data_IF_317908101028
#
_entry.id   IF_317908101028
#
_cell.length_a   1.000
_cell.length_b   1.000
_cell.length_c   1.000
_cell.angle_alpha   90.00
_cell.angle_beta   90.00
_cell.angle_gamma   90.00
#
_symmetry.space_group_name_H-M   'P 1'
#
loop_
_entity.id
_entity.type
_entity.pdbx_description
1 polymer ?
#
# COMPACT_ATOMS: atom_id res chain seq x y z
N UNK A 1 21.92 11.91 -17.89
CA UNK A 1 21.50 11.05 -17.00
C UNK A 1 19.72 10.59 -16.77
N UNK A 2 19.15 9.81 -17.43
CA UNK A 2 18.24 9.62 -17.57
C UNK A 2 17.84 8.20 -16.74
N UNK A 3 16.92 9.05 -15.76
CA UNK A 3 16.20 8.39 -14.87
C UNK A 3 16.90 6.98 -13.91
N UNK A 4 17.36 7.65 -12.88
CA UNK A 4 17.60 6.65 -11.95
C UNK A 4 16.39 5.13 -11.48
N UNK A 5 15.88 5.94 -11.46
CA UNK A 5 13.68 5.41 -11.40
C UNK A 5 12.97 5.64 -12.45
N UNK A 6 12.37 5.11 -13.97
CA UNK A 6 10.99 5.55 -14.35
C UNK A 6 9.91 5.68 -13.16
N UNK A 7 9.53 7.01 -12.59
CA UNK A 7 8.93 7.41 -11.47
C UNK A 7 7.36 6.48 -11.86
N UNK A 8 7.01 6.20 -13.31
CA UNK A 8 5.96 4.96 -13.79
C UNK A 8 6.29 3.60 -12.94
N UNK A 9 6.99 3.13 -12.93
CA UNK A 9 7.11 1.98 -12.70
C UNK A 9 7.44 1.77 -11.37
N UNK A 10 7.42 2.52 -10.42
CA UNK A 10 6.97 2.47 -8.72
C UNK A 10 5.59 3.40 -8.41
N UNK A 11 4.84 4.26 -9.35
CA UNK A 11 3.89 4.43 -8.77
C UNK A 11 3.19 3.65 -9.40
N UNK A 12 3.06 2.98 -10.32
CA UNK A 12 2.56 1.25 -10.46
C UNK A 12 2.52 0.46 -9.57
N UNK A 13 3.27 0.22 -8.15
CA UNK A 13 3.31 -0.77 -7.42
C UNK A 13 2.49 -0.13 -6.40
N UNK A 14 2.03 1.05 -5.92
CA UNK A 14 1.00 1.50 -5.10
C UNK A 14 -0.19 1.24 -6.06
N UNK A 15 -0.44 1.70 -7.23
CA UNK A 15 -1.68 1.89 -8.01
C UNK A 15 -1.67 0.70 -8.40
N UNK A 16 -0.93 -0.27 -8.94
CA UNK A 16 -1.44 -1.81 -10.07
C UNK A 16 -1.42 -2.95 -9.15
N UNK A 17 -0.96 -2.72 -7.62
CA UNK A 17 -1.26 -3.81 -6.87
C UNK A 17 -2.66 -3.73 -5.99
N UNK A 18 -2.86 -2.35 -5.33
CA UNK A 18 -4.17 -1.98 -5.20
C UNK A 18 -5.14 -1.95 -6.40
N UNK A 19 -5.12 -0.89 -7.48
CA UNK A 19 -5.72 -1.97 -8.73
C UNK A 19 -5.88 -3.14 -9.46
N UNK A 20 -4.57 -4.10 -9.05
CA UNK A 20 -4.66 -5.73 -9.19
C UNK A 20 -5.69 -6.65 -8.34
N UNK A 21 -5.76 -6.02 -6.86
CA UNK A 21 -6.57 -6.43 -5.78
C UNK A 21 -8.16 -6.17 -5.65
N UNK A 22 -7.98 -4.64 -6.57
CA UNK A 22 -9.61 -3.84 -6.65
C UNK A 22 -9.81 -3.96 -7.76
N UNK A 23 -9.65 -4.70 -8.80
CA UNK A 23 -9.85 -4.54 -9.87
C UNK A 23 -10.94 -5.85 -10.41
N UNK A 24 -12.07 -5.98 -9.22
CA UNK A 24 -13.30 -6.40 -9.08
C UNK A 24 -14.38 -5.25 -9.08
N UNK A 25 -15.80 -6.17 -9.63
CA UNK A 25 -16.18 -4.68 -10.35
C UNK A 25 -16.71 -3.81 -9.53
N UNK A 26 -16.99 -2.69 -9.82
CA UNK A 26 -16.62 -1.15 -9.51
C UNK A 26 -17.19 -1.22 -7.92
N UNK A 27 -17.03 -0.93 -7.22
CA UNK A 27 -16.91 -0.27 -5.97
C UNK A 27 -18.37 0.48 -5.71
N UNK A 28 -20.09 -0.11 -5.82
CA UNK A 28 -20.87 0.89 -6.06
C UNK A 28 -20.81 1.89 -4.80
N UNK A 29 -20.47 2.94 -4.87
CA UNK A 29 -20.74 3.89 -3.94
C UNK A 29 -21.95 4.35 -3.59
N UNK A 30 -22.21 4.30 -2.64
CA UNK A 30 -23.74 4.71 -2.21
C UNK A 30 -23.49 6.22 -1.97
N UNK A 31 -23.96 6.82 -2.33
CA UNK A 31 -24.39 8.69 -2.79
C UNK A 31 -26.03 9.08 -1.81
N UNK A 32 -25.88 9.13 -0.98
CA UNK A 32 -26.70 10.60 -0.73
C UNK A 32 -26.78 11.24 0.91
N UNK A 33 -26.54 10.35 1.96
CA UNK A 33 -26.50 11.00 3.19
C UNK A 33 -24.87 10.91 3.73
N UNK A 34 -24.11 11.72 4.08
CA UNK A 34 -23.01 11.57 5.23
C UNK A 34 -23.09 11.89 6.30
N UNK A 35 -22.30 11.05 6.98
CA UNK A 35 -22.42 11.20 8.75
C UNK A 35 -20.93 11.66 9.30
N UNK A 36 -21.34 12.42 9.92
CA UNK A 36 -19.67 13.14 10.73
C UNK A 36 -19.45 12.56 11.60
N UNK A 37 -17.95 12.60 11.70
CA UNK A 37 -16.96 11.37 12.61
C UNK A 37 -16.09 11.97 13.42
N UNK A 38 -16.89 13.24 13.41
CA UNK A 38 -15.38 14.42 14.08
C UNK A 38 -15.66 15.80 13.96
N UNK A 39 -14.77 16.85 14.31
CA UNK A 39 -14.34 18.06 13.53
C UNK A 39 -14.09 18.53 12.11
N UNK A 40 -13.41 17.31 11.49
CA UNK A 40 -13.04 17.36 10.49
C UNK A 40 -12.63 16.05 9.59
N UNK A 41 -14.03 15.03 9.42
CA UNK A 41 -14.04 13.76 8.78
C UNK A 41 -15.68 13.43 8.66
N UNK A 42 -15.77 13.15 7.10
CA UNK A 42 -17.21 12.64 6.96
C UNK A 42 -17.40 10.97 5.97
N UNK A 43 -17.96 10.41 6.66
CA UNK A 43 -18.25 9.14 5.77
C UNK A 43 -19.48 9.10 5.27
N UNK A 44 -19.08 8.11 4.24
CA UNK A 44 -20.28 8.22 3.23
C UNK A 44 -21.06 7.45 4.34
N UNK A 45 -22.17 7.27 4.51
CA UNK A 45 -23.51 6.37 4.47
C UNK A 45 -22.76 4.57 4.63
N UNK A 46 -22.70 3.80 5.49
CA UNK A 46 -22.42 2.65 5.27
C UNK A 46 -23.69 1.47 5.23
N UNK A 47 -23.46 0.45 3.92
CA UNK A 47 -24.57 0.08 3.07
C UNK A 47 -24.93 -0.53 4.77
N UNK A 48 -26.70 -1.12 4.50
CA UNK A 48 -27.23 -1.77 5.24
C UNK A 48 -27.07 -3.15 4.82
N UNK A 49 -26.71 -3.65 3.50
CA UNK A 49 -26.48 -4.98 3.37
C UNK A 49 -25.14 -4.94 2.73
N UNK A 50 -24.27 -6.14 2.61
CA UNK A 50 -23.03 -6.29 1.74
C UNK A 50 -23.73 -8.07 1.37
N UNK A 51 -22.93 -8.29 0.11
CA UNK A 51 -23.04 -9.74 -0.32
C UNK A 51 -21.83 -10.48 0.04
N UNK A 52 -21.91 -11.53 0.48
CA UNK A 52 -20.84 -12.59 0.63
C UNK A 52 -19.91 -12.67 -0.51
N UNK A 53 -18.62 -12.38 -0.67
CA UNK A 53 -17.53 -12.18 -1.24
C UNK A 53 -17.61 -11.22 -1.93
N UNK A 54 -18.26 -10.49 -1.91
CA UNK A 54 -18.27 -8.83 -2.09
C UNK A 54 -17.75 -7.58 -1.79
N UNK A 55 -16.76 -6.93 -2.37
CA UNK A 55 -16.43 -5.88 -1.53
C UNK A 55 -17.04 -4.75 -1.64
N UNK A 56 -17.49 -4.07 -0.43
CA UNK A 56 -18.37 -2.58 -0.62
C UNK A 56 -17.43 -1.75 0.12
N UNK A 57 -16.93 -0.84 -0.55
CA UNK A 57 -16.68 0.33 0.30
C UNK A 57 -17.37 1.57 0.68
N UNK A 58 -16.84 2.00 2.23
CA UNK A 58 -17.11 3.05 2.74
C UNK A 58 -16.40 4.34 2.34
N UNK A 59 -16.83 4.71 1.86
CA UNK A 59 -15.63 6.46 1.55
C UNK A 59 -15.49 7.39 3.11
N UNK A 60 -14.42 7.79 3.16
CA UNK A 60 -13.54 9.31 4.01
C UNK A 60 -13.81 9.99 3.37
N UNK A 61 -13.59 11.19 3.82
CA UNK A 61 -13.91 12.44 3.34
C UNK A 61 -13.42 13.56 4.51
N UNK A 62 -12.19 14.10 4.23
CA UNK A 62 -11.50 15.06 5.49
C UNK A 62 -12.41 16.10 4.80
N UNK A 63 -12.46 16.82 5.65
CA UNK A 63 -13.30 18.77 5.38
C UNK A 63 -12.17 19.79 6.42
N UNK A 64 -11.36 18.88 7.48
CA UNK A 64 -10.41 19.84 7.85
C UNK A 64 -8.73 19.37 7.64
N UNK A 65 -7.53 20.12 7.09
CA UNK A 65 -6.15 20.20 7.22
C UNK A 65 -5.82 19.44 8.03
N UNK A 66 -6.52 19.69 9.77
CA UNK A 66 -5.37 18.87 10.63
C UNK A 66 -5.82 17.38 11.16
N UNK A 67 -7.18 16.71 10.00
CA UNK A 67 -7.66 15.50 10.51
C UNK A 67 -6.73 15.00 9.71
N UNK A 68 -6.56 13.54 10.53
CA UNK A 68 -5.86 12.20 9.90
C UNK A 68 -6.46 11.37 10.07
N UNK A 69 -7.03 11.11 8.76
CA UNK A 69 -8.43 10.06 8.71
C UNK A 69 -7.75 8.10 9.08
N UNK A 70 -6.35 8.28 9.57
CA UNK A 70 -5.61 6.81 9.69
C UNK A 70 -5.47 6.81 10.88
N UNK A 71 -4.70 8.02 11.53
CA UNK A 71 -4.73 8.47 12.52
C UNK A 71 -5.99 8.33 13.94
N UNK A 72 -7.10 8.85 13.32
CA UNK A 72 -8.12 9.87 14.42
C UNK A 72 -9.15 8.29 14.24
N UNK A 73 -8.74 7.64 12.87
CA UNK A 73 -10.46 6.84 12.91
C UNK A 73 -9.60 4.85 12.86
N UNK A 74 -10.92 4.24 13.75
CA UNK A 74 -10.20 3.00 13.65
C UNK A 74 -12.12 2.59 13.25
N UNK A 75 -11.84 1.21 12.91
CA UNK A 75 -12.74 0.45 12.44
C UNK A 75 -12.76 -1.13 12.95
N UNK A 76 -14.79 -1.59 13.58
CA UNK A 76 -14.31 -2.83 14.36
C UNK A 76 -15.47 -3.26 14.03
N UNK A 77 -15.13 -4.97 13.62
CA UNK A 77 -16.57 -5.71 13.56
C UNK A 77 -16.85 -6.63 14.92
N UNK A 78 -18.31 -6.24 15.04
CA UNK A 78 -18.60 -7.19 16.56
C UNK A 78 -18.76 -8.72 15.57
N UNK A 79 -18.35 -9.21 14.57
CA UNK A 79 -18.05 -10.67 14.47
C UNK A 79 -17.23 -10.84 12.85
N UNK A 80 -15.93 -10.42 13.14
CA UNK A 80 -14.81 -10.62 11.88
C UNK A 80 -14.85 -11.77 10.92
N UNK A 81 -15.65 -12.92 11.64
CA UNK A 81 -16.05 -14.39 10.84
C UNK A 81 -17.31 -13.97 10.42
N UNK A 82 -18.33 -13.26 10.13
CA UNK A 82 -19.30 -12.37 9.42
C UNK A 82 -18.81 -11.38 8.64
N UNK A 83 -18.28 -10.30 9.33
CA UNK A 83 -18.38 -9.20 8.12
C UNK A 83 -16.96 -8.55 8.62
N UNK A 84 -15.22 -8.82 7.46
CA UNK A 84 -14.48 -7.87 7.80
C UNK A 84 -14.18 -6.61 7.33
N UNK A 85 -13.83 -6.10 8.66
CA UNK A 85 -13.60 -4.11 7.63
C UNK A 85 -12.14 -4.19 7.91
N UNK A 86 -11.81 -3.57 6.76
CA UNK A 86 -10.02 -3.47 6.55
C UNK A 86 -9.94 -2.02 5.73
N UNK A 87 -9.18 -0.90 6.32
CA UNK A 87 -8.84 0.07 5.54
C UNK A 87 -8.15 0.10 4.23
N UNK A 88 -8.36 0.60 3.26
CA UNK A 88 -7.65 0.93 2.18
C UNK A 88 -6.98 1.83 1.98
N UNK A 89 -5.55 1.81 1.08
CA UNK A 89 -4.98 2.79 0.60
C UNK A 89 -5.78 4.23 0.43
N UNK A 90 -5.18 5.56 0.80
CA UNK A 90 -5.50 7.16 0.67
C UNK A 90 -5.77 7.47 -0.87
N UNK A 91 -6.33 7.65 -1.54
CA UNK A 91 -6.40 8.75 -2.59
C UNK A 91 -5.77 9.93 -2.22
N UNK A 92 -4.68 10.07 -2.04
CA UNK A 92 -3.78 11.36 -2.28
C UNK A 92 -4.04 12.36 -2.78
N UNK A 93 -4.74 12.34 -3.89
CA UNK A 93 -5.24 13.31 -4.97
C UNK A 93 -6.53 14.13 -4.47
N UNK A 94 -7.67 13.06 -4.28
CA UNK A 94 -8.96 13.55 -3.52
C UNK A 94 -9.03 13.62 -2.22
N UNK A 95 -7.90 13.42 -1.21
CA UNK A 95 -7.66 12.84 0.28
C UNK A 95 -9.08 12.32 0.77
N UNK A 96 -9.20 11.05 -0.23
CA UNK A 96 -10.64 10.49 0.46
C UNK A 96 -9.52 8.75 0.87
N UNK A 97 -10.05 8.24 2.22
CA UNK A 97 -9.73 7.01 2.66
C UNK A 97 -10.89 6.26 2.60
N UNK A 98 -10.78 4.83 2.32
CA UNK A 98 -11.86 4.02 1.77
C UNK A 98 -12.00 3.02 2.88
N UNK A 99 -12.81 2.58 3.72
CA UNK A 99 -12.95 1.32 4.47
C UNK A 99 -13.60 0.08 3.75
N UNK A 100 -12.85 -0.86 3.22
CA UNK A 100 -13.46 -1.81 2.29
C UNK A 100 -14.43 -3.01 3.81
N UNK A 101 -15.40 -3.40 3.45
CA UNK A 101 -16.44 -4.42 3.91
C UNK A 101 -16.23 -5.34 3.17
N UNK A 102 -16.16 -6.83 3.85
CA UNK A 102 -16.42 -8.26 3.09
C UNK A 102 -17.21 -9.02 4.21
N UNK A 103 -18.22 -9.10 3.34
CA UNK A 103 -19.09 -10.12 3.84
C UNK A 103 -18.17 -11.43 3.53
N UNK A 104 -18.35 -12.44 4.94
CA UNK A 104 -17.58 -13.55 5.00
C UNK A 104 -18.85 -14.64 4.80
N UNK A 105 -19.45 -14.63 5.26
CA UNK A 105 -20.51 -15.76 5.73
C UNK A 105 -21.79 -14.96 6.24
N UNK A 106 -23.11 -15.68 5.98
CA UNK A 106 -24.26 -15.05 6.35
C UNK A 106 -24.55 -14.84 7.71
N UNK A 107 -25.00 -14.02 8.07
CA UNK A 107 -25.12 -12.85 9.14
C UNK A 107 -25.24 -11.60 9.48
N UNK A 108 -25.28 -11.10 10.88
CA UNK A 108 -25.70 -9.79 11.00
C UNK A 108 -24.31 -9.36 12.01
N UNK A 109 -23.17 -8.05 11.65
CA UNK A 109 -22.86 -7.81 12.48
C UNK A 109 -22.64 -6.45 12.45
N UNK A 110 -22.10 -5.88 13.82
CA UNK A 110 -22.08 -4.68 14.16
C UNK A 110 -20.71 -3.65 13.56
N UNK A 111 -20.54 -3.15 12.96
CA UNK A 111 -19.65 -2.49 12.66
C UNK A 111 -19.46 -0.92 13.26
N UNK A 112 -18.23 -1.00 13.85
CA UNK A 112 -18.43 0.23 15.11
C UNK A 112 -17.10 1.48 14.47
N UNK A 113 -17.63 2.86 14.08
CA UNK A 113 -16.40 3.32 14.01
C UNK A 113 -16.41 4.58 15.05
N UNK A 114 -14.75 4.43 15.65
CA UNK A 114 -14.31 5.46 16.42
C UNK A 114 -13.25 6.32 15.97
N UNK A 115 -13.76 7.63 16.64
CA UNK A 115 -12.81 8.41 16.42
C UNK A 115 -11.47 8.93 17.21
N UNK A 116 -10.38 8.90 17.39
CA UNK A 116 -9.68 9.13 18.45
C UNK A 116 -9.18 11.05 18.39
N UNK A 117 -9.55 12.16 17.69
CA UNK A 117 -10.21 12.95 17.77
C UNK A 117 -11.41 13.31 18.04
N UNK A 118 -10.92 14.27 19.21
CA UNK A 118 -12.05 14.25 20.03
C UNK A 118 -12.95 13.65 20.78
N UNK A 119 -13.72 13.49 21.66
CA UNK A 119 -14.65 12.30 22.64
C UNK A 119 -16.04 12.71 21.64
N UNK A 120 -15.92 12.63 20.77
CA UNK A 120 -17.11 11.79 19.71
C UNK A 120 -17.42 10.38 19.86
N UNK A 121 -18.53 10.05 20.09
CA UNK A 121 -19.32 8.46 20.73
C UNK A 121 -18.95 8.05 19.39
N UNK A 122 -18.42 6.86 19.66
CA UNK A 122 -18.32 5.35 18.89
C UNK A 122 -19.94 5.51 17.91
N UNK A 123 -19.89 5.57 16.85
CA UNK A 123 -20.64 5.49 15.82
C UNK A 123 -21.12 4.01 15.24
N UNK A 124 -21.86 3.07 15.65
CA UNK A 124 -22.31 2.06 15.16
C UNK A 124 -23.77 1.41 14.20
N UNK A 125 -23.10 0.80 13.36
CA UNK A 125 -23.49 0.70 12.01
C UNK A 125 -24.39 -1.10 11.99
N UNK A 126 -25.20 -1.29 12.22
CA UNK A 126 -26.16 -2.75 11.78
C UNK A 126 -25.98 -3.37 10.09
N UNK A 127 -24.85 -4.27 9.76
CA UNK A 127 -24.70 -4.47 8.32
C UNK A 127 -25.18 -6.02 8.33
N UNK A 128 -25.84 -5.95 7.97
CA UNK A 128 -26.48 -7.36 6.97
C UNK A 128 -25.58 -8.05 6.17
N UNK A 129 -25.39 -9.74 6.38
CA UNK A 129 -24.16 -10.36 5.57
C UNK A 129 -24.89 -11.08 5.05
N UNK A 130 -25.36 -10.90 3.53
CA UNK A 130 -26.63 -11.47 2.40
C UNK A 130 -26.04 -12.21 1.28
N UNK A 131 -26.79 -13.19 0.79
CA UNK A 131 -26.62 -14.11 -0.13
C UNK A 131 -25.98 -15.53 0.09
N UNK A 132 -25.74 -16.73 -0.66
CA UNK A 132 -25.24 -17.70 -0.46
C UNK A 132 -23.75 -17.92 -0.42
N UNK A 133 -23.50 -18.64 0.58
CA UNK A 133 -21.69 -18.35 0.80
C UNK A 133 -20.96 -18.51 -0.90
N UNK A 134 -20.68 -17.69 -1.30
CA UNK A 134 -20.01 -17.73 -2.38
C UNK A 134 -18.60 -18.39 -1.43
N UNK A 135 -17.41 -19.01 -2.36
CA UNK A 135 -16.43 -19.82 -2.05
C UNK A 135 -15.68 -18.69 -0.90
N UNK A 136 -15.45 -19.60 0.12
CA UNK A 136 -15.02 -18.10 1.19
C UNK A 136 -13.31 -18.04 0.84
N UNK A 137 -13.39 -16.32 1.21
CA UNK A 137 -12.11 -16.02 0.32
C UNK A 137 -10.76 -16.55 0.11
N UNK A 138 -10.00 -16.68 -0.88
CA UNK A 138 -9.34 -17.77 -1.09
C UNK A 138 -7.92 -16.78 0.20
N UNK A 139 -7.36 -18.25 1.15
CA UNK A 139 -6.23 -17.71 1.90
C UNK A 139 -5.44 -16.68 1.32
N UNK A 140 -4.77 -17.28 0.54
CA UNK A 140 -3.68 -16.05 -0.41
C UNK A 140 -4.35 -15.05 -0.54
N UNK A 141 -5.17 -14.90 -1.05
CA UNK A 141 -5.88 -13.09 -1.30
C UNK A 141 -5.66 -12.77 0.23
N UNK A 142 -6.07 -13.17 1.52
CA UNK A 142 -5.88 -12.50 2.65
C UNK A 142 -4.19 -12.54 3.04
N UNK A 143 -3.31 -13.67 2.73
CA UNK A 143 -2.05 -13.29 2.62
C UNK A 143 -1.70 -12.27 2.11
N UNK A 144 -1.86 -11.92 1.27
CA UNK A 144 -1.49 -11.00 0.28
C UNK A 144 -2.05 -9.50 1.04
N UNK A 145 -3.07 -9.40 1.09
CA UNK A 145 -3.31 -8.13 1.95
C UNK A 145 -2.81 -8.22 3.04
N UNK A 146 -2.38 -8.90 3.70
CA UNK A 146 -1.86 -8.78 5.30
C UNK A 146 -0.64 -8.55 4.86
N UNK A 147 0.41 -9.42 4.01
CA UNK A 147 1.76 -8.81 3.37
C UNK A 147 1.71 -7.23 3.01
N UNK A 148 1.32 -6.92 2.43
CA UNK A 148 0.84 -5.81 1.47
C UNK A 148 0.90 -4.64 2.69
N UNK A 149 0.32 -4.50 3.72
CA UNK A 149 -0.37 -3.68 5.06
C UNK A 149 1.42 -4.14 5.91
N UNK A 150 2.17 -4.94 6.02
CA UNK A 150 3.16 -5.03 6.86
C UNK A 150 4.43 -4.53 6.12
N UNK A 151 4.35 -4.16 4.41
CA UNK A 151 5.52 -3.46 3.31
C UNK A 151 5.01 -2.11 3.25
N UNK A 152 3.96 -1.78 4.30
CA UNK A 152 3.85 -0.21 3.72
C UNK A 152 4.72 0.77 4.51
N UNK A 153 5.34 0.77 5.43
CA UNK A 153 6.32 1.36 6.42
C UNK A 153 7.77 1.18 5.48
N UNK A 154 7.67 0.04 4.99
CA UNK A 154 8.82 -0.19 4.04
C UNK A 154 8.87 1.07 2.53
N UNK A 155 7.68 1.12 2.58
CA UNK A 155 7.49 1.32 0.95
C UNK A 155 7.45 3.04 1.08
N UNK A 156 6.92 3.43 2.44
CA UNK A 156 7.13 4.74 2.72
C UNK A 156 8.39 5.37 2.64
N UNK A 157 9.41 5.02 3.34
CA UNK A 157 10.71 5.48 3.62
C UNK A 157 11.21 5.00 2.45
N UNK A 158 10.86 4.04 1.51
CA UNK A 158 12.10 3.86 0.24
C UNK A 158 11.04 4.76 -1.00
N UNK A 159 9.86 5.28 -0.86
CA UNK A 159 9.37 6.18 -1.92
C UNK A 159 9.88 7.85 -1.58
N UNK A 160 9.70 8.22 -0.12
CA UNK A 160 11.15 9.20 0.51
C UNK A 160 12.27 9.33 -0.23
N UNK A 161 12.94 8.35 -0.27
CA UNK A 161 14.47 7.91 -0.75
C UNK A 161 14.62 8.78 -2.16
N UNK A 162 13.57 7.83 -2.85
CA UNK A 162 13.26 7.95 -4.32
C UNK A 162 12.73 9.90 -4.89
N UNK A 163 12.00 10.41 -4.36
CA UNK A 163 10.96 11.35 -4.69
C UNK A 163 12.83 12.59 -4.25
N UNK A 164 13.00 12.36 -3.07
CA UNK A 164 14.29 13.15 -2.71
C UNK A 164 15.47 12.98 -4.37
N UNK A 165 15.72 11.88 -4.44
CA UNK A 165 16.79 11.60 -5.39
C UNK A 165 16.14 12.37 -6.66
N UNK A 166 14.64 12.04 -6.99
CA UNK A 166 14.08 12.33 -8.50
C UNK A 166 14.36 14.11 -8.75
N UNK A 167 14.28 14.48 -7.52
CA UNK A 167 14.50 15.83 -7.46
C UNK A 167 15.73 16.78 -7.98
N UNK A 168 16.88 15.73 -7.92
CA UNK A 168 18.24 15.90 -8.07
C UNK A 168 18.34 16.51 -9.59
N UNK A 169 18.67 17.62 -10.16
CA UNK A 169 19.22 17.76 -11.99
C UNK A 169 20.17 16.54 -11.76
N UNK A 170 20.40 16.47 -13.11
CA UNK A 170 22.11 15.85 -13.70
C UNK A 170 22.95 16.36 -12.90
N UNK A 171 23.88 14.61 -12.38
CA UNK A 171 25.09 15.51 -11.96
C UNK A 171 26.00 16.29 -12.60
N UNK A 172 26.46 17.44 -12.14
CA UNK A 172 27.66 18.35 -12.33
C UNK A 172 28.16 18.99 -11.54
N UNK A 173 29.33 19.47 -11.56
CA UNK A 173 30.44 19.94 -10.83
C UNK A 173 29.28 20.92 -10.19
N UNK A 174 29.02 21.73 -10.29
CA UNK A 174 27.80 22.76 -10.22
C UNK A 174 27.39 22.60 -9.07
N UNK A 175 26.52 21.31 -8.79
CA UNK A 175 25.45 21.28 -8.02
C UNK A 175 25.90 19.57 -7.17
N UNK A 176 26.90 19.53 -6.71
CA UNK A 176 28.03 18.54 -6.57
C UNK A 176 27.30 18.66 -4.99
N UNK A 177 27.63 19.57 -4.42
CA UNK A 177 27.24 20.45 -3.17
C UNK A 177 26.23 19.06 -2.64
N UNK A 178 24.64 20.20 -3.39
CA UNK A 178 23.66 19.77 -3.20
C UNK A 178 23.18 17.65 -3.63
N UNK A 179 23.82 17.36 -4.38
CA UNK A 179 23.76 16.08 -4.72
C UNK A 179 24.14 14.90 -2.87
N UNK A 180 25.42 15.15 -2.78
CA UNK A 180 26.33 15.04 -1.69
C UNK A 180 24.95 15.18 -0.41
N UNK A 181 24.53 16.15 -0.42
CA UNK A 181 24.16 16.78 0.79
C UNK A 181 22.76 15.71 0.80
N UNK A 182 21.97 16.04 0.08
CA UNK A 182 20.55 15.48 -0.58
C UNK A 182 20.89 13.43 -0.34
N UNK A 183 21.67 12.83 -0.87
CA UNK A 183 22.13 11.76 -0.47
C UNK A 183 22.75 11.44 0.88
N UNK A 184 23.17 12.07 1.29
CA UNK A 184 23.84 12.35 2.85
C UNK A 184 22.55 12.39 4.31
N UNK A 185 21.80 13.58 3.78
CA UNK A 185 20.51 13.94 4.76
C UNK A 185 19.27 12.99 4.32
N UNK A 186 19.16 12.90 3.63
CA UNK A 186 17.51 12.39 3.41
C UNK A 186 17.68 10.90 2.54
N UNK A 187 18.28 11.25 1.20
CA UNK A 187 18.26 8.97 0.70
C UNK A 187 19.06 8.40 1.01
N UNK A 188 19.86 8.34 1.88
CA UNK A 188 20.95 7.08 2.27
C UNK A 188 19.77 6.67 3.45
N UNK A 189 19.97 7.50 4.54
CA UNK A 189 18.99 7.38 5.77
C UNK A 189 17.00 6.15 5.69
N UNK A 190 16.66 6.89 4.37
CA UNK A 190 15.87 6.21 3.97
C UNK A 190 16.12 5.01 3.55
N UNK A 191 16.66 4.93 2.48
CA UNK A 191 17.14 3.58 1.97
C UNK A 191 17.34 2.55 3.39
N UNK A 192 18.37 3.08 4.47
CA UNK A 192 18.26 2.44 5.39
C UNK A 192 17.35 1.78 6.08
N UNK A 193 16.44 2.62 6.72
CA UNK A 193 15.25 2.21 7.24
C UNK A 193 14.51 1.50 5.86
N UNK A 194 14.47 1.70 4.89
CA UNK A 194 13.34 0.52 4.09
C UNK A 194 14.59 -1.38 4.55
N UNK A 195 16.11 -0.82 4.15
CA UNK A 195 16.43 -2.04 4.14
C UNK A 195 16.16 -2.45 6.14
N UNK A 196 16.05 -1.77 6.96
CA UNK A 196 15.46 -2.02 8.07
C UNK A 196 14.19 -2.73 8.36
N UNK A 197 13.10 -1.87 7.84
CA UNK A 197 12.11 -2.07 7.83
C UNK A 197 11.61 -3.92 6.98
N UNK A 198 12.24 -4.26 5.81
CA UNK A 198 12.13 -5.05 5.30
C UNK A 198 12.91 -6.65 5.69
N UNK A 199 13.53 -6.20 6.76
CA UNK A 199 14.22 -7.40 7.74
C UNK A 199 13.02 -8.06 9.13
N UNK A 200 12.15 -6.98 9.32
CA UNK A 200 10.84 -7.06 10.36
C UNK A 200 9.59 -7.66 9.55
N UNK A 201 9.64 -7.76 7.89
CA UNK A 201 8.51 -7.81 7.54
C UNK A 201 8.61 -9.49 7.73
N UNK A 202 6.97 -10.49 8.31
CA UNK A 202 7.02 -11.84 8.40
C UNK A 202 5.99 -12.27 6.83
N UNK A 203 6.26 -12.46 5.70
CA UNK A 203 5.43 -13.04 4.97
C UNK A 203 5.04 -13.92 5.32
N UNK A 204 2.95 -13.87 5.01
CA UNK A 204 2.83 -15.30 5.49
C UNK A 204 2.53 -16.56 4.70
N UNK A 205 2.82 -17.22 3.67
CA UNK A 205 3.57 -17.51 2.71
C UNK A 205 4.69 -17.90 2.15
N UNK A 206 5.37 -18.94 1.58
CA UNK A 206 6.38 -19.43 0.85
C UNK A 206 6.58 -18.64 -0.32
N UNK A 207 5.50 -18.52 -0.68
CA UNK A 207 5.88 -17.49 -2.38
C UNK A 207 5.91 -16.27 -1.81
N UNK A 208 4.85 -15.69 -1.09
CA UNK A 208 5.40 -14.11 -0.70
C UNK A 208 6.75 -13.80 -0.04
N UNK A 209 7.46 -14.99 0.91
CA UNK A 209 8.24 -14.76 1.49
C UNK A 209 9.23 -15.09 0.19
N UNK A 210 9.49 -15.57 -0.70
CA UNK A 210 10.49 -15.60 -1.52
C UNK A 210 10.58 -14.31 -2.69
N UNK A 211 9.35 -13.71 -2.94
CA UNK A 211 9.06 -11.86 -3.16
C UNK A 211 9.65 -11.28 -2.48
N UNK A 212 9.37 -11.13 -0.96
CA UNK A 212 9.85 -10.47 -0.33
C UNK A 212 11.59 -10.32 0.16
N UNK A 213 12.16 -11.81 -0.16
CA UNK A 213 13.77 -11.40 -0.05
C UNK A 213 13.92 -11.04 -1.32
N UNK A 214 13.48 -10.53 -2.49
CA UNK A 214 14.18 -10.07 -3.40
C UNK A 214 14.06 -8.72 -3.06
N UNK A 215 12.79 -8.40 -2.65
CA UNK A 215 12.30 -6.39 -2.27
C UNK A 215 13.61 -6.16 -1.75
N UNK A 216 13.97 -7.21 -0.37
CA UNK A 216 15.03 -7.01 1.06
C UNK A 216 16.39 -6.73 0.18
N UNK A 217 16.85 -7.74 -1.04
CA UNK A 217 17.62 -7.55 -1.79
C UNK A 217 18.05 -6.59 -2.93
N UNK A 218 16.83 -6.04 -2.88
CA UNK A 218 16.80 -4.52 -3.84
C UNK A 218 17.19 -3.60 -3.01
N UNK A 219 16.46 -3.20 -2.11
CA UNK A 219 16.99 -2.18 -1.11
C UNK A 219 18.17 -2.28 -0.89
N UNK A 220 18.55 -3.02 -0.50
CA UNK A 220 20.27 -3.30 0.02
C UNK A 220 21.05 -3.02 -0.84
N UNK A 221 20.74 -3.33 -2.12
CA UNK A 221 21.31 -3.07 -3.53
C UNK A 221 21.84 -1.05 -3.79
N UNK A 222 20.43 -0.75 -3.40
CA UNK A 222 20.35 0.25 -3.86
C UNK A 222 20.89 1.43 -2.44
N UNK A 223 20.72 0.76 -0.91
CA UNK A 223 21.57 2.04 -0.26
C UNK A 223 22.80 1.37 -0.46
N UNK A 224 23.54 0.35 -0.90
CA UNK A 224 25.11 0.28 -1.26
C UNK A 224 25.29 0.70 -2.04
N UNK A 225 24.85 1.02 -3.00
CA UNK A 225 25.33 1.57 -4.36
C UNK A 225 25.21 3.03 -4.14
N UNK A 226 24.03 3.52 -3.76
CA UNK A 226 24.19 5.07 -2.81
C UNK A 226 25.09 5.61 -1.55
N UNK A 227 25.19 4.43 -0.84
CA UNK A 227 26.89 5.03 0.05
C UNK A 227 27.55 5.37 -0.77
N UNK A 228 28.12 4.29 -2.12
CA UNK A 228 29.29 4.55 -2.86
C UNK A 228 29.22 5.60 -3.61
N UNK A 229 28.21 6.46 -4.36
CA UNK A 229 27.91 7.01 -4.55
C UNK A 229 28.50 8.35 -4.21
N UNK A 230 27.91 8.55 -2.87
CA UNK A 230 28.08 9.47 -1.85
C UNK A 230 29.95 9.76 -1.94
N UNK A 231 30.12 8.31 -1.33
CA UNK A 231 31.53 8.36 -0.76
C UNK A 231 32.49 8.67 -2.47
N UNK A 232 31.89 8.58 -3.66
CA UNK A 232 32.69 8.85 -4.57
C UNK A 232 32.59 10.22 -5.09
N UNK A 233 31.77 11.41 -4.74
CA UNK A 233 31.44 12.48 -4.74
C UNK A 233 31.93 13.37 -3.85
N UNK A 234 32.07 12.81 -2.63
CA UNK A 234 33.00 13.31 -1.15
C UNK A 234 34.40 13.27 -1.58
N UNK A 235 34.99 11.80 -2.54
CA UNK A 235 36.58 11.70 -2.95
C UNK A 235 36.89 12.52 -4.90
N UNK A 236 35.79 13.52 -4.85
CA UNK A 236 35.75 13.90 -5.94
C UNK A 236 36.41 12.94 -7.06
N UNK A 237 35.54 11.39 -7.05
CA UNK A 237 35.60 10.45 -8.22
C UNK A 237 34.92 10.51 -9.09
N UNK A 238 34.98 9.29 -10.16
CA UNK A 238 33.70 9.28 -11.00
C UNK A 238 32.88 8.34 -9.96
N UNK A 239 31.39 8.65 -10.45
CA UNK A 239 29.99 8.32 -10.07
C UNK A 239 29.89 6.88 -10.97
N UNK A 240 30.38 7.19 -11.82
CA UNK A 240 30.03 5.90 -13.05
C UNK A 240 29.99 4.44 -12.29
N UNK A 241 30.86 4.22 -11.45
CA UNK A 241 30.75 2.91 -11.13
C UNK A 241 29.51 2.32 -9.86
N UNK A 242 29.23 3.47 -9.26
CA UNK A 242 27.95 3.54 -8.43
C UNK A 242 27.07 3.45 -9.17
N UNK A 243 26.66 4.48 -10.37
CA UNK A 243 25.50 4.33 -11.24
C UNK A 243 25.26 3.11 -11.42
N UNK A 244 26.27 2.38 -12.16
CA UNK A 244 26.47 1.10 -13.00
C UNK A 244 25.47 -0.08 -11.67
N UNK A 245 25.79 0.19 -10.23
CA UNK A 245 25.22 -0.62 -9.43
C UNK A 245 24.02 -0.65 -8.48
N UNK A 246 23.54 0.66 -9.25
CA UNK A 246 22.05 1.38 -9.00
C UNK A 246 21.15 0.44 -10.21
N UNK A 247 21.59 0.89 -11.56
CA UNK A 247 21.49 -0.25 -12.58
C UNK A 247 21.04 -1.56 -12.41
N UNK A 248 21.89 -2.34 -11.67
CA UNK A 248 21.75 -3.90 -11.64
C UNK A 248 20.75 -3.65 -10.27
N UNK A 249 20.29 -2.65 -9.33
CA UNK A 249 19.42 -2.88 -8.20
C UNK A 249 17.88 -2.59 -9.19
N UNK A 250 18.19 -1.59 -10.20
CA UNK A 250 16.88 -1.28 -10.88
C UNK A 250 16.18 -2.77 -11.62
N UNK A 251 17.22 -3.27 -11.80
CA UNK A 251 16.85 -4.38 -12.92
C UNK A 251 16.38 -5.62 -11.96
N UNK A 252 16.62 -5.60 -10.87
CA UNK A 252 16.74 -6.45 -9.48
C UNK A 252 15.26 -6.25 -9.06
N UNK A 253 14.59 -4.94 -9.06
CA UNK A 253 13.46 -3.94 -8.82
C UNK A 253 12.57 -5.27 -9.57
N UNK A 254 12.90 -4.79 -11.09
CA UNK A 254 12.13 -4.99 -12.26
C UNK A 254 11.82 -6.64 -12.16
N UNK A 255 12.57 -7.48 -11.74
CA UNK A 255 12.55 -9.18 -11.37
C UNK A 255 11.48 -9.36 -10.14
N UNK A 256 11.42 -8.66 -8.85
CA UNK A 256 11.16 -8.71 -8.14
C UNK A 256 9.35 -8.32 -8.05
N UNK A 257 9.17 -7.47 -9.13
CA UNK A 257 8.41 -6.77 -9.07
C UNK A 257 7.22 -7.46 -10.43
N UNK A 258 7.59 -8.51 -11.93
CA UNK A 258 7.40 -9.41 -12.04
C UNK A 258 6.91 -10.45 -11.16
N UNK A 259 7.72 -11.31 -10.59
CA UNK A 259 6.76 -11.84 -9.24
C UNK A 259 6.19 -11.53 -8.47
N UNK A 260 5.75 -10.70 -7.78
CA UNK A 260 4.94 -10.23 -7.39
C UNK A 260 3.22 -9.96 -8.18
N UNK A 261 4.07 -9.27 -9.85
CA UNK A 261 2.86 -9.24 -10.35
C UNK A 261 2.16 -10.41 -10.86
N UNK A 262 3.15 -11.40 -11.09
CA UNK A 262 2.76 -12.95 -11.27
C UNK A 262 1.86 -13.18 -10.30
N UNK A 263 2.16 -13.50 -9.00
CA UNK A 263 1.69 -13.71 -7.89
C UNK A 263 0.12 -13.39 -7.77
N UNK A 264 0.29 -12.14 -7.94
CA UNK A 264 -1.51 -11.51 -7.37
C UNK A 264 -2.09 -12.01 -8.68
N UNK A 265 -1.72 -11.98 -10.02
CA UNK A 265 -2.25 -13.15 -11.25
C UNK A 265 -3.07 -14.09 -11.43
N UNK A 266 -2.20 -15.17 -10.46
CA UNK A 266 -1.92 -16.52 -10.64
C UNK A 266 -3.41 -16.45 -9.46
N UNK A 267 -3.22 -15.81 -8.22
CA UNK A 267 -4.44 -15.63 -7.19
C UNK A 267 -5.58 -14.95 -8.06
N UNK A 268 -5.42 -14.19 -8.56
CA UNK A 268 -6.93 -13.58 -9.84
C UNK A 268 -7.48 -14.68 -10.42
N UNK A 269 -6.62 -15.14 -11.26
CA UNK A 269 -6.75 -16.67 -12.58
C UNK A 269 -7.54 -17.34 -11.14
N UNK A 270 -7.33 -18.11 -10.06
CA UNK A 270 -7.95 -19.15 -9.50
C UNK A 270 -9.07 -18.34 -9.06
N UNK A 271 -9.63 -17.53 -9.07
CA UNK A 271 -10.70 -16.73 -8.34
C UNK A 271 -11.50 -16.58 -9.63
N UNK A 272 -11.41 -16.55 -11.06
CA UNK A 272 -12.12 -17.02 -12.07
C UNK A 272 -12.65 -18.44 -12.14
N UNK A 273 -11.50 -19.32 -12.08
CA UNK A 273 -12.13 -20.99 -11.80
C UNK A 273 -13.20 -21.02 -11.05
N UNK A 274 -13.18 -20.31 -10.16
CA UNK A 274 -14.42 -21.12 -8.98
C UNK A 274 -15.57 -20.29 -9.67
N UNK A 275 -15.65 -18.99 -10.28
CA UNK A 275 -16.91 -18.82 -10.41
C UNK A 275 -17.85 -19.41 -12.21
N UNK A 276 -16.68 -20.22 -12.74
CA UNK A 276 -17.57 -20.61 -13.76
C UNK A 276 -17.64 -22.32 -13.38
N UNK A 277 -17.48 -22.92 -11.88
CA UNK A 277 -18.09 -24.35 -11.58
C UNK A 277 -19.23 -24.62 -10.35
N UNK A 278 -20.16 -23.04 -10.84
CA UNK A 278 -21.36 -23.16 -10.65
C UNK A 278 -22.51 -23.96 -11.25
N UNK A 279 -23.19 -25.12 -11.21
CA UNK A 279 -24.30 -25.20 -12.70
C UNK A 279 -25.19 -24.43 -12.02
#
# INVERSE_FOLDING_TARGET
MNAWINPRLIRFWTTLLLAAALSLPAATAFGANQTALGSGILADTPPSSVDIGEETAIAFHKTSPEADIYEDLTASSSDESVLLAQWGAMDETDETAYLYLYGQKPGTAELTLYSAAEAFPPVTFTVEVKGKAKAPVPQALKDLKAYLLMIEKQTESYNKAIDAYNQLEVYSSANRKLVYTTLADVVIPNLNRAVYFSKSVQAPNADLKAIHAKYHEVHLAQYKATVKMKEAIYKKKSIQPALKEVEKANAMLKSADLAMSSYAKKIKSNQYEWDEIEP
#
